data_IF_576607077982
#
_entry.id   IF_576607077982
#
_cell.length_a   1.000
_cell.length_b   1.000
_cell.length_c   1.000
_cell.angle_alpha   90.00
_cell.angle_beta   90.00
_cell.angle_gamma   90.00
#
_symmetry.space_group_name_H-M   'P 1'
#
loop_
_entity.id
_entity.type
_entity.pdbx_description
1 polymer ?
#
# COMPACT_ATOMS: atom_id res chain seq x y z
N UNK A 1 11.73 14.76 -3.17
CA UNK A 1 12.40 13.26 -2.25
C UNK A 1 11.44 12.48 -2.58
N UNK A 2 11.77 10.94 -3.41
CA UNK A 2 11.70 9.68 -4.06
C UNK A 2 10.25 9.16 -2.91
N UNK A 3 9.52 8.90 -4.01
CA UNK A 3 8.29 8.03 -3.39
C UNK A 3 8.15 6.70 -3.74
N UNK A 4 8.00 5.72 -2.43
CA UNK A 4 8.01 4.11 -2.66
C UNK A 4 6.73 4.32 -2.53
N UNK A 5 6.04 3.33 -4.01
CA UNK A 5 4.68 2.80 -3.57
C UNK A 5 4.86 1.20 -3.03
N UNK A 6 4.42 0.59 -2.09
CA UNK A 6 4.25 -0.75 -1.64
C UNK A 6 2.87 -1.10 -1.63
N UNK A 7 2.62 -2.34 -2.45
CA UNK A 7 1.28 -3.28 -2.23
C UNK A 7 1.09 -4.15 -1.84
N UNK A 8 0.50 -5.00 -0.67
CA UNK A 8 -0.09 -5.91 -0.03
C UNK A 8 -1.02 -6.50 -0.67
N UNK A 9 -1.68 -7.73 -0.36
CA UNK A 9 -2.47 -9.00 -0.98
C UNK A 9 -4.04 -8.38 -0.50
N UNK A 10 -4.15 -7.68 0.52
CA UNK A 10 -5.19 -7.34 1.48
C UNK A 10 -4.83 -6.07 2.12
N UNK A 11 -6.16 -5.76 3.13
CA UNK A 11 -6.27 -4.07 3.68
C UNK A 11 -5.57 -4.33 4.51
N UNK A 12 -5.87 -5.71 6.02
CA UNK A 12 -5.28 -6.05 6.86
C UNK A 12 -3.70 -5.77 7.06
N UNK A 13 -3.31 -6.69 5.77
CA UNK A 13 -2.08 -6.50 5.82
C UNK A 13 -1.35 -5.37 5.44
N UNK A 14 -1.66 -4.40 4.73
CA UNK A 14 -0.70 -3.09 4.23
C UNK A 14 -0.87 -2.45 5.72
N UNK A 15 -2.06 -2.72 6.40
CA UNK A 15 -2.36 -1.67 7.58
C UNK A 15 -0.87 -2.23 8.57
N UNK A 16 -1.13 -3.50 8.95
CA UNK A 16 0.07 -4.30 9.64
C UNK A 16 1.59 -3.85 9.45
N UNK A 17 1.89 -3.99 8.44
CA UNK A 17 2.82 -4.18 7.66
C UNK A 17 3.50 -2.38 8.04
N UNK A 18 2.71 -1.29 7.43
CA UNK A 18 2.66 0.04 7.35
C UNK A 18 2.86 0.40 8.57
N UNK A 19 2.55 -0.03 9.91
CA UNK A 19 2.38 0.16 11.35
C UNK A 19 4.03 -0.31 11.68
N UNK A 20 4.49 -1.71 11.51
CA UNK A 20 5.82 -2.02 11.88
C UNK A 20 6.37 -1.13 10.98
N UNK A 21 6.90 -1.07 9.91
CA UNK A 21 7.69 -0.60 9.20
C UNK A 21 7.91 0.71 9.59
N UNK A 22 6.55 1.68 9.55
CA UNK A 22 6.73 3.15 10.38
C UNK A 22 7.14 3.31 12.17
N UNK A 23 7.42 2.44 12.55
CA UNK A 23 7.31 2.10 13.64
C UNK A 23 5.82 3.05 14.75
N UNK A 24 4.61 2.57 14.48
CA UNK A 24 3.64 3.17 14.56
C UNK A 24 3.66 5.06 14.17
N UNK A 25 4.62 5.37 13.54
CA UNK A 25 4.40 6.99 12.55
C UNK A 25 3.68 6.56 11.29
N UNK A 26 2.80 6.45 11.15
CA UNK A 26 2.44 6.70 9.54
C UNK A 26 0.56 7.23 9.83
N UNK A 27 0.79 7.68 8.38
CA UNK A 27 -0.53 8.85 8.52
C UNK A 27 -1.63 7.90 7.61
N UNK A 28 -2.96 7.74 7.44
CA UNK A 28 -3.34 7.08 6.92
C UNK A 28 -5.06 7.48 6.68
N UNK A 29 -5.15 7.24 5.00
CA UNK A 29 -6.88 7.91 4.44
C UNK A 29 -6.88 6.80 3.77
N UNK A 30 -8.12 6.92 3.39
CA UNK A 30 -9.13 6.04 2.49
C UNK A 30 -8.92 6.38 1.26
N UNK A 31 -8.80 5.40 0.33
CA UNK A 31 -8.30 4.87 -1.14
C UNK A 31 -10.03 5.77 -1.75
N UNK A 32 -9.89 5.36 -2.76
CA UNK A 32 -10.74 6.25 -3.85
C UNK A 32 -12.08 4.83 -3.53
N UNK A 33 -11.66 3.80 -3.66
CA UNK A 33 -12.76 2.44 -3.78
C UNK A 33 -13.21 2.63 -2.11
N UNK A 34 -12.95 2.66 -1.69
CA UNK A 34 -12.95 2.88 0.17
C UNK A 34 -13.00 1.77 0.84
N UNK A 35 -12.60 0.53 0.15
CA UNK A 35 -12.08 -0.73 0.96
C UNK A 35 -10.50 -0.49 1.18
N UNK A 36 -9.95 0.01 0.43
CA UNK A 36 -8.15 0.16 0.51
C UNK A 36 -7.88 1.29 0.86
N UNK A 37 -7.37 1.47 2.00
CA UNK A 37 -6.26 2.53 2.46
C UNK A 37 -5.20 2.73 1.98
N UNK A 38 -4.46 3.71 2.31
CA UNK A 38 -3.29 4.10 2.29
C UNK A 38 -2.39 4.82 3.49
N UNK A 39 -2.04 4.12 3.94
CA UNK A 39 -0.40 4.57 4.66
C UNK A 39 0.53 4.86 3.96
N UNK A 40 0.96 6.64 4.62
CA UNK A 40 2.01 7.46 4.61
C UNK A 40 2.69 7.66 5.47
N UNK A 41 4.85 7.16 5.25
CA UNK A 41 5.51 7.58 6.49
C UNK A 41 6.69 7.66 5.80
N UNK A 42 7.33 8.66 6.11
CA UNK A 42 9.05 8.70 5.79
C UNK A 42 9.97 7.54 6.18
N UNK A 43 10.86 7.76 5.39
CA UNK A 43 12.05 6.93 6.21
C UNK A 43 13.19 6.67 5.07
N UNK A 44 14.28 5.57 4.78
CA UNK A 44 15.21 5.27 4.19
C UNK A 44 15.40 4.53 3.20
N UNK A 45 15.24 4.35 1.69
CA UNK A 45 15.28 3.12 0.99
C UNK A 45 16.66 3.35 0.35
N UNK A 46 17.49 2.65 0.26
CA UNK A 46 19.21 2.62 -0.63
C UNK A 46 19.78 3.56 -0.23
N UNK A 47 19.34 3.64 1.18
CA UNK A 47 20.31 4.99 1.46
C UNK A 47 19.69 5.87 1.17
N UNK A 48 18.36 6.33 0.63
CA UNK A 48 18.28 7.42 0.25
C UNK A 48 16.94 7.88 0.64
N UNK A 49 16.52 9.41 1.68
CA UNK A 49 15.66 9.32 2.27
C UNK A 49 14.29 9.54 1.06
N UNK A 50 12.75 9.16 1.82
CA UNK A 50 11.88 8.48 0.84
C UNK A 50 10.48 8.59 1.27
N UNK A 51 9.68 8.97 0.74
CA UNK A 51 7.82 8.91 0.83
C UNK A 51 7.83 7.62 0.97
N UNK A 52 7.24 6.67 1.91
CA UNK A 52 6.69 5.61 2.00
C UNK A 52 4.89 5.74 1.43
N UNK A 53 4.22 4.83 0.40
CA UNK A 53 3.00 5.28 0.10
C UNK A 53 2.68 3.36 0.37
N UNK A 54 2.20 3.21 1.50
CA UNK A 54 1.60 1.58 1.47
C UNK A 54 -0.25 1.52 1.20
N UNK A 55 -0.44 0.49 0.20
CA UNK A 55 -1.60 0.19 0.49
C UNK A 55 -2.15 -1.27 -0.03
N UNK A 56 -3.01 -2.04 -0.32
CA UNK A 56 -3.51 -3.34 -0.88
C UNK A 56 -4.37 -3.53 -2.16
N UNK A 57 -4.20 -4.82 -2.82
CA UNK A 57 -5.57 -4.89 -3.39
C UNK A 57 -6.25 -5.78 -2.23
N UNK A 58 -7.45 -6.35 -2.87
CA UNK A 58 -8.47 -6.89 -2.36
C UNK A 58 -8.19 -8.82 -2.82
N UNK A 59 -7.00 -9.29 -2.70
CA UNK A 59 -6.77 -10.56 -3.47
C UNK A 59 -6.61 -10.39 -5.25
N UNK A 60 -6.79 -11.14 -5.66
CA UNK A 60 -6.70 -11.35 -6.82
C UNK A 60 -7.72 -10.14 -7.77
N UNK A 61 -6.37 -9.54 -8.52
CA UNK A 61 -6.90 -8.29 -9.23
C UNK A 61 -7.65 -8.27 -10.83
N UNK A 62 -7.12 -9.39 -11.24
CA UNK A 62 -7.90 -10.01 -12.18
C UNK A 62 -8.35 -11.15 -12.29
N UNK A 63 -9.22 -11.74 -13.32
CA UNK A 63 -9.34 -13.41 -14.01
C UNK A 63 -9.51 -13.54 -14.90
N UNK A 64 -8.88 -14.65 -15.27
CA UNK A 64 -9.27 -15.00 -16.48
C UNK A 64 -10.90 -15.54 -17.00
N UNK A 65 -10.85 -15.10 -18.17
CA UNK A 65 -12.44 -15.28 -19.14
C UNK A 65 -12.01 -15.56 -20.56
N UNK A 66 -12.63 -15.94 -21.29
CA UNK A 66 -12.68 -16.15 -22.70
C UNK A 66 -13.12 -14.91 -23.14
N UNK A 67 -12.84 -14.28 -24.25
CA UNK A 67 -13.32 -13.11 -25.29
C UNK A 67 -14.52 -13.09 -25.35
N UNK A 68 -15.14 -12.38 -24.99
CA UNK A 68 -16.95 -12.43 -25.28
C UNK A 68 -16.77 -12.48 -27.04
N UNK A 69 -17.92 -12.82 -27.54
CA UNK A 69 -18.68 -12.53 -28.90
C UNK A 69 -19.26 -11.23 -29.39
#
# INVERSE_FOLDING_TARGET
MKTVLMVAEKPSLAQSIAKILSRGNMSSHKGLNGACSVHKYTGTFAGQPVHFKMTSVCGHVMTLDFLGK
#
